data_IF_715976097024
#
_entry.id   IF_715976097024
#
_cell.length_a   1.000
_cell.length_b   1.000
_cell.length_c   1.000
_cell.angle_alpha   90.00
_cell.angle_beta   90.00
_cell.angle_gamma   90.00
#
_symmetry.space_group_name_H-M   'P 1'
#
loop_
_entity.id
_entity.type
_entity.pdbx_description
1 polymer ?
#
# COMPACT_ATOMS: atom_id res chain seq x y z
N UNK A 1 -27.24 8.99 -21.79
CA UNK A 1 -25.88 9.02 -20.96
C UNK A 1 -25.86 10.36 -20.20
N UNK A 2 -25.93 11.58 -21.01
CA UNK A 2 -25.20 12.71 -20.48
C UNK A 2 -26.68 13.33 -19.93
N UNK A 3 -27.51 13.25 -19.81
CA UNK A 3 -28.89 13.57 -19.11
C UNK A 3 -28.96 12.81 -17.84
N UNK A 4 -28.25 11.48 -17.83
CA UNK A 4 -28.39 11.05 -16.32
C UNK A 4 -26.96 11.51 -15.77
N UNK A 5 -25.74 11.69 -16.15
CA UNK A 5 -24.75 12.47 -15.60
C UNK A 5 -24.64 14.24 -15.22
N UNK A 6 -26.04 14.33 -16.18
CA UNK A 6 -26.43 15.71 -15.62
C UNK A 6 -26.66 15.79 -13.84
N UNK A 7 -27.95 15.30 -13.46
CA UNK A 7 -28.05 14.91 -12.33
C UNK A 7 -27.08 13.99 -11.09
N UNK A 8 -25.92 14.35 -11.17
CA UNK A 8 -24.63 14.08 -9.88
C UNK A 8 -24.68 15.75 -9.72
N UNK A 9 -24.69 15.02 -8.22
CA UNK A 9 -24.30 15.86 -7.17
C UNK A 9 -23.12 16.12 -6.62
N UNK A 10 -22.73 15.15 -5.71
CA UNK A 10 -21.73 14.51 -4.57
C UNK A 10 -20.46 13.69 -5.77
N UNK A 11 -21.00 13.36 -6.84
CA UNK A 11 -20.09 12.92 -7.88
C UNK A 11 -20.20 13.10 -9.13
N UNK A 12 -20.18 14.33 -9.15
CA UNK A 12 -20.75 15.40 -10.48
C UNK A 12 -18.71 15.46 -10.84
N UNK A 13 -17.81 15.70 -10.59
CA UNK A 13 -16.93 15.75 -10.57
C UNK A 13 -16.01 14.14 -10.50
N UNK A 14 -16.06 13.41 -11.70
CA UNK A 14 -15.43 12.36 -12.06
C UNK A 14 -14.00 12.41 -12.65
N UNK A 15 -13.50 14.22 -12.27
CA UNK A 15 -12.32 14.67 -12.57
C UNK A 15 -12.60 15.15 -14.55
N UNK A 16 -12.08 16.31 -14.78
CA UNK A 16 -12.28 16.83 -15.85
C UNK A 16 -11.83 15.75 -16.89
N UNK A 17 -12.38 15.64 -18.24
CA UNK A 17 -11.92 14.81 -18.96
C UNK A 17 -11.80 13.17 -18.43
N UNK A 18 -12.50 12.72 -17.37
CA UNK A 18 -12.53 11.45 -17.71
C UNK A 18 -13.50 10.87 -18.56
N UNK A 19 -13.25 9.52 -18.94
CA UNK A 19 -13.90 8.60 -19.50
C UNK A 19 -15.97 8.69 -19.33
N UNK A 20 -15.83 9.04 -18.68
CA UNK A 20 -17.71 9.15 -18.58
C UNK A 20 -18.31 10.46 -18.87
N UNK A 21 -17.45 11.46 -18.75
CA UNK A 21 -17.58 13.02 -19.03
C UNK A 21 -17.25 13.02 -20.56
N UNK A 22 -16.46 12.17 -20.91
CA UNK A 22 -16.41 12.13 -22.72
C UNK A 22 -17.24 11.56 -23.41
N UNK A 23 -17.52 10.37 -22.85
CA UNK A 23 -18.24 9.33 -23.51
C UNK A 23 -19.99 10.47 -23.09
N UNK A 24 -20.20 11.26 -21.83
CA UNK A 24 -21.13 11.92 -21.90
C UNK A 24 -21.33 12.53 -23.09
N UNK A 25 -20.63 13.34 -23.33
CA UNK A 25 -20.60 14.69 -24.87
C UNK A 25 -21.06 13.55 -25.85
N UNK A 26 -20.09 12.88 -26.02
CA UNK A 26 -20.28 11.75 -27.33
C UNK A 26 -21.81 11.31 -27.87
N UNK A 27 -22.36 11.06 -26.10
CA UNK A 27 -23.91 10.52 -26.70
C UNK A 27 -25.04 11.87 -26.85
N UNK A 28 -24.75 12.84 -26.53
CA UNK A 28 -25.11 13.97 -26.30
C UNK A 28 -24.94 14.37 -27.77
N UNK A 29 -24.26 14.53 -28.77
CA UNK A 29 -23.63 14.80 -30.16
C UNK A 29 -24.45 13.66 -30.73
N UNK A 30 -24.25 12.51 -30.71
CA UNK A 30 -25.34 11.67 -31.24
C UNK A 30 -26.47 11.68 -31.38
N UNK A 31 -27.32 11.90 -30.41
CA UNK A 31 -28.41 12.01 -29.70
C UNK A 31 -28.96 13.54 -30.61
N UNK A 32 -28.29 14.38 -30.37
CA UNK A 32 -28.16 15.67 -31.32
C UNK A 32 -28.35 15.82 -32.02
N UNK A 33 -27.52 14.85 -33.60
CA UNK A 33 -26.94 14.64 -34.69
C UNK A 33 -26.02 16.16 -34.62
N UNK A 34 -25.31 16.60 -33.63
CA UNK A 34 -24.18 17.34 -34.20
C UNK A 34 -22.78 17.68 -34.36
N UNK A 35 -22.31 15.93 -34.72
CA UNK A 35 -21.25 15.26 -35.45
C UNK A 35 -21.22 14.34 -36.13
N UNK A 36 -20.41 14.24 -36.78
CA UNK A 36 -20.52 13.19 -38.29
C UNK A 36 -19.89 11.77 -37.54
N UNK A 37 -21.06 10.86 -38.30
CA UNK A 37 -20.49 9.24 -37.73
C UNK A 37 -18.93 8.70 -37.55
N UNK A 38 -18.33 9.60 -38.31
CA UNK A 38 -16.38 9.37 -37.99
C UNK A 38 -15.67 9.74 -36.93
N UNK A 39 -16.36 10.83 -36.82
CA UNK A 39 -15.72 11.66 -35.88
C UNK A 39 -16.17 10.92 -33.89
N UNK A 40 -17.13 10.75 -34.10
CA UNK A 40 -18.09 9.81 -33.01
C UNK A 40 -17.24 8.17 -32.71
N UNK A 41 -16.74 8.20 -34.49
CA UNK A 41 -16.21 6.81 -33.67
C UNK A 41 -14.92 7.10 -33.35
N UNK A 42 -13.70 7.91 -33.49
CA UNK A 42 -12.66 8.13 -33.50
C UNK A 42 -12.83 8.46 -31.72
N UNK A 43 -13.71 9.23 -31.87
CA UNK A 43 -13.83 9.83 -30.11
C UNK A 43 -14.44 8.43 -29.02
N UNK A 44 -15.58 7.64 -29.29
CA UNK A 44 -15.41 6.19 -29.08
C UNK A 44 -14.12 5.45 -28.68
N UNK A 45 -13.68 5.54 -29.25
CA UNK A 45 -12.20 4.40 -29.39
C UNK A 45 -11.55 5.08 -28.77
N UNK A 46 -11.15 6.18 -28.72
CA UNK A 46 -10.39 7.19 -27.72
C UNK A 46 -10.78 6.42 -26.24
N UNK A 47 -11.65 6.33 -26.07
CA UNK A 47 -12.58 6.41 -24.94
C UNK A 47 -12.39 4.63 -24.48
N UNK A 48 -12.38 4.12 -25.23
CA UNK A 48 -12.55 2.59 -25.32
C UNK A 48 -11.00 2.44 -25.00
N UNK A 49 -10.03 2.68 -25.58
CA UNK A 49 -8.62 2.56 -25.59
C UNK A 49 -7.72 3.08 -23.77
N UNK A 50 -8.46 3.75 -23.73
CA UNK A 50 -7.98 4.70 -22.40
C UNK A 50 -8.96 3.92 -21.28
N UNK A 51 -10.06 3.04 -21.24
CA UNK A 51 -10.56 1.89 -20.40
C UNK A 51 -9.63 0.63 -20.52
N UNK A 52 -9.16 -0.11 -21.99
CA UNK A 52 -8.48 -0.62 -21.97
C UNK A 52 -7.11 -0.63 -21.13
N UNK A 53 -6.52 1.08 -21.11
CA UNK A 53 -4.99 0.96 -20.39
C UNK A 53 -5.50 0.93 -19.05
N UNK A 54 -6.90 1.83 -18.43
CA UNK A 54 -7.24 1.29 -17.29
C UNK A 54 -6.98 -0.10 -16.61
N UNK A 55 -7.85 -0.59 -17.25
CA UNK A 55 -8.44 -2.31 -17.04
C UNK A 55 -7.01 -3.41 -16.93
N UNK A 56 -5.45 -2.59 -17.78
CA UNK A 56 -4.32 -3.31 -18.09
C UNK A 56 -3.64 -2.90 -16.70
N UNK A 57 -3.90 -1.56 -16.46
CA UNK A 57 -2.70 -1.10 -14.86
C UNK A 57 -3.60 -1.71 -13.57
N UNK A 58 -5.02 -1.49 -13.32
CA UNK A 58 -5.25 -2.14 -12.28
C UNK A 58 -5.82 -3.85 -12.82
N UNK A 59 -5.79 -4.38 -13.62
CA UNK A 59 -6.19 -5.56 -14.07
C UNK A 59 -7.41 -5.93 -13.63
N UNK A 60 -8.12 -5.37 -14.37
CA UNK A 60 -9.85 -5.50 -14.80
C UNK A 60 -10.16 -6.58 -15.03
N UNK A 61 -11.08 -7.44 -15.17
CA UNK A 61 -11.78 -8.31 -16.36
C UNK A 61 -13.27 -8.33 -16.04
N UNK A 62 -13.57 -9.17 -17.19
CA UNK A 62 -15.40 -9.17 -16.96
C UNK A 62 -15.75 -8.05 -17.85
N UNK A 63 -17.17 -7.54 -16.57
CA UNK A 63 -17.25 -6.05 -17.49
C UNK A 63 -16.27 -4.88 -17.27
N UNK A 64 -15.66 -4.69 -18.15
CA UNK A 64 -14.82 -3.45 -17.63
C UNK A 64 -15.73 -1.64 -17.31
N UNK A 65 -16.84 -1.71 -17.50
CA UNK A 65 -17.71 -0.77 -18.05
C UNK A 65 -17.94 -0.48 -16.13
N UNK A 66 -18.47 -1.43 -15.97
CA UNK A 66 -19.09 -1.43 -14.61
C UNK A 66 -18.04 -1.36 -13.65
N UNK A 67 -16.75 -2.17 -13.67
CA UNK A 67 -15.32 -2.25 -13.02
C UNK A 67 -15.04 -0.71 -13.09
N UNK A 68 -15.01 0.06 -14.12
CA UNK A 68 -14.30 1.48 -14.18
C UNK A 68 -15.61 2.69 -13.13
N UNK A 69 -16.95 2.45 -13.65
CA UNK A 69 -17.67 3.13 -12.76
C UNK A 69 -17.73 2.78 -10.93
N UNK A 70 -17.54 1.66 -10.76
CA UNK A 70 -17.09 1.35 -9.60
C UNK A 70 -15.86 1.70 -9.31
N UNK A 71 -14.62 1.54 -9.86
CA UNK A 71 -13.23 2.29 -9.25
C UNK A 71 -13.25 3.89 -9.29
N UNK A 72 -14.55 4.66 -10.38
CA UNK A 72 -14.74 5.73 -9.95
C UNK A 72 -15.39 6.40 -8.53
N UNK A 73 -16.48 5.59 -8.21
CA UNK A 73 -16.84 5.15 -6.67
C UNK A 73 -16.01 5.64 -5.47
N UNK A 74 -15.38 4.44 -5.46
CA UNK A 74 -14.38 3.84 -4.66
C UNK A 74 -13.29 4.99 -4.45
N UNK A 75 -12.85 5.91 -5.91
CA UNK A 75 -11.95 7.20 -5.72
C UNK A 75 -11.87 8.43 -5.57
N UNK A 76 -13.18 8.48 -5.69
CA UNK A 76 -13.70 10.16 -5.22
C UNK A 76 -13.59 10.21 -3.95
N UNK A 77 -12.79 11.01 -3.61
CA UNK A 77 -12.71 11.52 -2.18
C UNK A 77 -13.83 13.07 -2.67
N UNK A 78 -14.85 12.94 -2.08
CA UNK A 78 -15.73 14.06 -1.84
C UNK A 78 -16.29 14.24 -0.21
N UNK A 79 -17.10 14.94 0.04
CA UNK A 79 -17.72 15.34 1.27
C UNK A 79 -18.25 14.18 2.14
N UNK A 80 -18.73 13.58 1.18
CA UNK A 80 -19.72 12.36 1.56
C UNK A 80 -19.12 11.59 1.98
N UNK A 81 -17.62 10.92 0.87
CA UNK A 81 -17.06 9.67 1.22
C UNK A 81 -16.09 9.89 2.05
N UNK A 82 -15.68 11.04 2.57
CA UNK A 82 -14.71 11.39 3.41
C UNK A 82 -15.60 11.53 4.92
N UNK A 83 -16.86 11.41 4.78
CA UNK A 83 -17.30 11.69 6.18
C UNK A 83 -17.97 10.03 6.60
N UNK A 84 -18.12 9.44 5.11
CA UNK A 84 -18.79 8.07 5.49
C UNK A 84 -17.39 7.21 5.95
N UNK A 85 -16.07 7.63 5.53
CA UNK A 85 -14.55 7.02 5.70
C UNK A 85 -14.94 6.96 8.00
N UNK A 86 -15.13 8.20 8.31
CA UNK A 86 -14.55 8.55 9.82
C UNK A 86 -15.67 7.56 10.71
N UNK A 87 -16.70 7.56 10.41
CA UNK A 87 -18.04 7.21 11.34
C UNK A 87 -19.31 6.51 10.20
N UNK A 88 -20.23 6.08 11.13
CA UNK A 88 -21.59 5.17 10.69
C UNK A 88 -22.19 6.79 10.24
N UNK A 89 -22.65 7.19 9.25
CA UNK A 89 -23.03 8.45 8.74
C UNK A 89 -24.35 8.62 9.53
N UNK A 90 -24.59 9.53 9.95
CA UNK A 90 -25.87 10.11 11.23
C UNK A 90 -27.04 10.41 9.70
N UNK A 91 -27.80 9.86 10.05
CA UNK A 91 -29.17 9.94 9.01
C UNK A 91 -29.16 11.74 9.06
N UNK A 92 -29.38 12.31 7.36
CA UNK A 92 -29.00 13.54 7.59
C UNK A 92 -28.95 13.62 5.52
N UNK A 93 -29.79 14.98 5.41
CA UNK A 93 -29.95 15.52 4.28
C UNK A 93 -28.94 15.12 3.03
N UNK A 94 -27.75 14.86 3.45
CA UNK A 94 -26.61 14.57 2.50
C UNK A 94 -26.60 13.10 1.96
N UNK A 95 -27.72 11.83 2.78
CA UNK A 95 -27.85 10.63 2.58
C UNK A 95 -28.83 10.53 1.24
N UNK A 96 -29.56 11.53 1.30
CA UNK A 96 -30.30 12.34 0.05
C UNK A 96 -30.19 12.43 -1.52
N UNK A 97 -29.05 12.96 -0.94
CA UNK A 97 -28.02 13.66 -2.57
C UNK A 97 -27.39 11.82 -3.20
N UNK A 98 -26.47 11.53 -1.73
CA UNK A 98 -25.69 10.40 -1.98
C UNK A 98 -26.70 9.12 -2.73
N UNK A 99 -27.93 8.93 -2.29
CA UNK A 99 -29.07 8.04 -3.02
C UNK A 99 -29.47 8.34 -3.95
N UNK A 100 -29.68 9.59 -4.61
CA UNK A 100 -30.02 10.13 -5.94
C UNK A 100 -28.81 10.05 -6.65
N UNK A 101 -27.93 9.89 -6.42
CA UNK A 101 -26.48 9.89 -7.38
C UNK A 101 -26.31 8.17 -7.37
N UNK A 102 -26.71 7.52 -6.55
CA UNK A 102 -26.71 6.10 -6.94
C UNK A 102 -27.50 5.56 -7.55
N UNK A 103 -28.57 5.74 -7.56
CA UNK A 103 -29.78 5.41 -8.66
C UNK A 103 -29.40 6.15 -10.12
N UNK A 104 -28.77 7.22 -10.00
CA UNK A 104 -27.94 7.36 -11.39
C UNK A 104 -26.70 6.52 -11.80
N UNK A 105 -25.95 5.82 -10.89
CA UNK A 105 -25.06 5.16 -11.21
C UNK A 105 -25.77 4.15 -11.29
N UNK A 106 -26.91 3.15 -10.62
CA UNK A 106 -27.46 2.35 -11.26
C UNK A 106 -27.76 2.29 -12.53
N UNK A 107 -28.42 3.06 -13.15
CA UNK A 107 -28.72 3.93 -14.49
C UNK A 107 -27.90 3.90 -15.65
N UNK A 108 -26.59 3.85 -14.96
CA UNK A 108 -25.10 4.01 -15.82
C UNK A 108 -24.38 2.54 -15.76
N UNK A 109 -24.90 1.48 -14.66
CA UNK A 109 -24.80 0.80 -15.25
C UNK A 109 -25.38 -0.30 -15.54
N UNK A 110 -26.46 0.39 -15.74
CA UNK A 110 -27.53 -0.99 -17.04
C UNK A 110 -27.80 0.43 -17.92
N UNK A 111 -27.23 0.94 -18.88
CA UNK A 111 -27.25 1.73 -19.61
C UNK A 111 -26.64 1.03 -20.76
N UNK A 112 -27.69 0.75 -21.91
CA UNK A 112 -28.06 0.14 -23.18
C UNK A 112 -26.90 0.97 -24.16
N UNK A 113 -26.19 0.21 -24.62
CA UNK A 113 -24.82 0.63 -25.75
C UNK A 113 -25.54 0.13 -27.18
N UNK A 114 -26.52 -0.32 -26.98
CA UNK A 114 -27.10 -1.29 -28.33
C UNK A 114 -27.34 -0.31 -29.73
N UNK A 115 -28.20 0.80 -28.94
CA UNK A 115 -28.50 1.70 -30.27
C UNK A 115 -27.39 2.72 -31.03
N UNK A 116 -26.26 3.08 -30.48
CA UNK A 116 -25.20 3.89 -31.15
C UNK A 116 -23.91 2.56 -31.27
N UNK A 117 -23.89 1.81 -31.22
CA UNK A 117 -23.21 0.67 -31.41
C UNK A 117 -24.13 -0.03 -33.24
N UNK A 118 -25.22 -0.15 -33.15
CA UNK A 118 -26.18 -0.55 -34.34
C UNK A 118 -25.84 0.83 -34.94
N UNK A 119 -25.82 1.90 -35.06
CA UNK A 119 -26.08 2.94 -35.59
C UNK A 119 -24.53 3.21 -36.16
N UNK A 120 -23.63 3.42 -35.55
CA UNK A 120 -22.15 3.23 -35.91
C UNK A 120 -21.35 2.37 -36.73
N UNK A 121 -22.23 0.52 -36.79
CA UNK A 121 -21.09 -0.65 -37.29
C UNK A 121 -20.59 -0.64 -36.51
N UNK A 122 -20.21 -0.47 -34.91
CA UNK A 122 -19.57 -0.88 -33.83
C UNK A 122 -19.25 -1.84 -33.00
N UNK A 123 -18.90 -2.22 -32.36
CA UNK A 123 -19.10 -3.74 -31.79
C UNK A 123 -18.13 -3.58 -30.09
N UNK A 124 -17.72 -2.31 -30.40
CA UNK A 124 -16.72 -2.06 -28.90
C UNK A 124 -17.27 -1.92 -27.27
N UNK A 125 -18.49 -1.79 -27.08
CA UNK A 125 -18.89 -1.72 -25.89
C UNK A 125 -19.49 -3.14 -25.34
N UNK A 126 -20.12 -3.63 -26.29
CA UNK A 126 -20.27 -4.95 -25.91
C UNK A 126 -19.28 -6.07 -25.83
N UNK A 127 -18.16 -5.53 -26.59
CA UNK A 127 -16.66 -6.52 -26.18
C UNK A 127 -16.13 -6.27 -25.07
N UNK A 128 -16.08 -5.04 -24.50
CA UNK A 128 -15.64 -4.56 -22.87
C UNK A 128 -16.67 -5.05 -22.16
N UNK A 129 -17.78 -4.75 -22.38
CA UNK A 129 -18.82 -5.67 -21.15
C UNK A 129 -18.72 -7.12 -20.83
N UNK A 130 -18.33 -7.57 -21.86
CA UNK A 130 -17.68 -9.57 -21.89
C UNK A 130 -16.35 -9.88 -21.94
N UNK A 131 -15.06 -8.74 -21.20
CA UNK A 131 -14.07 -8.79 -21.50
C UNK A 131 -13.32 -10.00 -20.72
N UNK A 132 -12.23 -10.42 -21.25
CA UNK A 132 -11.31 -11.18 -21.32
C UNK A 132 -10.14 -11.19 -21.36
N UNK A 133 -9.30 -10.79 -19.83
CA UNK A 133 -8.46 -10.36 -19.95
C UNK A 133 -7.24 -11.66 -20.18
N UNK A 134 -5.92 -11.50 -20.97
CA UNK A 134 -5.33 -12.46 -21.53
C UNK A 134 -3.84 -12.64 -19.71
N UNK A 135 -3.82 -13.64 -19.58
CA UNK A 135 -3.56 -13.83 -17.97
C UNK A 135 -2.09 -13.49 -18.78
N UNK A 136 -2.03 -12.38 -18.14
CA UNK A 136 -0.50 -11.86 -17.84
C UNK A 136 0.55 -12.29 -16.89
N UNK A 137 1.55 -12.19 -16.20
CA UNK A 137 2.55 -13.41 -15.60
C UNK A 137 2.39 -11.73 -14.16
N UNK A 138 2.38 -12.53 -13.27
CA UNK A 138 1.38 -11.57 -12.12
C UNK A 138 2.11 -10.59 -11.90
N UNK A 139 2.93 -9.59 -12.02
CA UNK A 139 3.80 -8.40 -11.52
C UNK A 139 3.53 -7.56 -11.86
N UNK A 140 2.16 -7.02 -12.88
CA UNK A 140 2.06 -6.08 -14.22
C UNK A 140 0.68 -5.43 -12.58
N UNK A 141 -0.02 -5.63 -11.86
CA UNK A 141 -0.94 -5.27 -12.05
C UNK A 141 -1.09 -5.22 -10.31
N UNK A 142 -2.15 -4.57 -9.22
CA UNK A 142 -2.06 -4.42 -8.18
C UNK A 142 -3.67 -5.92 -7.77
N UNK A 143 -3.29 -7.00 -7.71
CA UNK A 143 -4.18 -8.14 -7.70
C UNK A 143 -5.13 -7.81 -6.68
N UNK A 144 -4.84 -6.73 -5.40
CA UNK A 144 -5.93 -6.60 -4.52
C UNK A 144 -6.96 -5.70 -4.51
N UNK A 145 -6.56 -4.50 -5.21
CA UNK A 145 -7.16 -3.65 -5.69
C UNK A 145 -8.00 -4.44 -6.90
N UNK A 146 -7.69 -4.90 -7.73
CA UNK A 146 -8.46 -5.55 -9.40
C UNK A 146 -9.65 -6.57 -8.04
N UNK A 147 -9.06 -7.38 -7.38
CA UNK A 147 -10.31 -8.18 -6.79
C UNK A 147 -10.96 -7.66 -6.23
N UNK A 148 -10.84 -6.32 -5.24
CA UNK A 148 -11.84 -5.42 -4.14
C UNK A 148 -12.93 -4.64 -5.30
N UNK A 149 -12.61 -4.23 -6.40
CA UNK A 149 -13.40 -3.49 -7.41
C UNK A 149 -14.29 -4.47 -7.98
N UNK A 150 -13.69 -5.44 -8.62
CA UNK A 150 -14.50 -6.71 -9.44
C UNK A 150 -15.74 -7.16 -8.10
N UNK A 151 -15.26 -7.05 -7.06
CA UNK A 151 -16.35 -7.54 -5.71
C UNK A 151 -17.64 -6.48 -5.61
N UNK A 152 -16.93 -5.47 -5.80
CA UNK A 152 -18.07 -4.58 -5.34
C UNK A 152 -18.88 -4.19 -6.59
N UNK A 153 -18.04 -4.20 -7.95
CA UNK A 153 -18.81 -4.16 -8.87
C UNK A 153 -19.97 -5.25 -9.14
N UNK A 154 -19.62 -6.56 -9.11
CA UNK A 154 -20.73 -7.39 -9.00
C UNK A 154 -22.21 -7.23 -7.64
N UNK A 155 -21.45 -6.59 -7.09
CA UNK A 155 -22.31 -6.60 -5.92
C UNK A 155 -23.56 -5.42 -5.98
N UNK A 156 -22.64 -4.43 -6.73
CA UNK A 156 -23.53 -3.08 -7.24
C UNK A 156 -24.59 -3.47 -8.64
N UNK A 157 -23.59 -4.39 -9.49
CA UNK A 157 -24.91 -4.90 -10.62
C UNK A 157 -26.05 -5.79 -10.27
N UNK A 158 -26.07 -6.51 -9.41
CA UNK A 158 -26.86 -7.16 -8.36
C UNK A 158 -28.02 -6.78 -7.44
N UNK A 159 -27.44 -5.49 -7.53
CA UNK A 159 -28.51 -4.45 -6.25
C UNK A 159 -29.62 -4.09 -7.04
N UNK A 160 -30.56 -4.49 -6.33
CA UNK A 160 -32.27 -3.89 -6.52
C UNK A 160 -32.21 -2.70 -6.79
N UNK A 161 -31.72 -1.82 -6.19
CA UNK A 161 -32.41 -0.06 -6.07
C UNK A 161 -30.63 0.48 -5.36
N UNK A 162 -30.87 1.57 -5.13
CA UNK A 162 -30.36 3.08 -4.42
C UNK A 162 -29.62 2.87 -3.18
N UNK A 163 -30.93 2.22 -2.46
CA UNK A 163 -30.23 2.06 -1.02
C UNK A 163 -29.39 0.84 -1.05
N UNK A 164 -29.85 -0.65 -1.91
CA UNK A 164 -28.93 -1.50 -1.42
C UNK A 164 -27.33 -0.93 -2.52
N UNK A 165 -27.14 -0.02 -3.07
CA UNK A 165 -25.71 0.36 -3.73
C UNK A 165 -25.03 1.57 -2.48
N UNK A 166 -26.17 2.19 -1.98
CA UNK A 166 -25.73 3.09 -0.74
C UNK A 166 -25.05 2.24 0.58
N UNK A 167 -25.53 1.00 0.60
CA UNK A 167 -25.21 0.60 1.94
C UNK A 167 -23.60 -0.23 1.58
N UNK A 168 -23.75 -0.83 0.08
CA UNK A 168 -22.34 -1.65 -0.52
C UNK A 168 -21.31 -0.09 -0.11
N UNK A 169 -21.43 0.68 -0.92
CA UNK A 169 -20.22 1.77 -0.95
C UNK A 169 -19.83 2.45 0.24
N UNK A 170 -20.99 2.57 1.31
CA UNK A 170 -20.77 3.15 2.93
C UNK A 170 -20.29 2.19 3.34
N UNK A 171 -20.67 0.95 3.54
CA UNK A 171 -19.70 -0.48 3.97
C UNK A 171 -18.69 -0.60 3.44
N UNK A 172 -18.36 0.00 2.13
CA UNK A 172 -16.79 -0.23 1.73
C UNK A 172 -15.69 0.82 2.42
N UNK A 173 -16.72 1.88 2.13
CA UNK A 173 -15.96 3.29 2.82
C UNK A 173 -15.42 3.40 4.38
N UNK A 174 -16.23 2.41 5.06
CA UNK A 174 -16.28 2.30 6.49
C UNK A 174 -14.88 1.41 6.67
N UNK A 175 -14.87 -0.01 6.04
CA UNK A 175 -14.28 -1.30 6.24
C UNK A 175 -12.53 -0.92 5.23
N UNK A 176 -12.92 -0.05 4.29
CA UNK A 176 -11.56 0.22 3.52
C UNK A 176 -11.39 1.41 3.24
N UNK A 177 -12.00 2.59 3.57
CA UNK A 177 -11.72 3.87 3.45
C UNK A 177 -11.79 4.39 2.09
N UNK A 178 -11.70 5.79 1.64
CA UNK A 178 -11.77 6.55 0.14
C UNK A 178 -10.91 6.42 -0.30
N UNK A 179 -10.56 6.18 -1.47
CA UNK A 179 -9.94 7.42 -2.26
C UNK A 179 -8.07 6.07 -2.67
N UNK A 180 -7.00 6.77 -3.29
CA UNK A 180 -5.70 5.76 -3.09
C UNK A 180 -5.52 4.96 -2.01
N UNK A 181 -5.88 5.89 -0.62
CA UNK A 181 -5.22 4.68 0.66
C UNK A 181 -6.54 3.89 0.99
N UNK A 182 -7.46 3.95 0.57
CA UNK A 182 -9.04 3.33 0.47
C UNK A 182 -7.86 1.63 -0.47
N UNK A 183 -7.78 2.01 -1.65
CA UNK A 183 -7.74 0.41 -2.29
C UNK A 183 -6.29 0.06 -2.02
N UNK A 184 -5.44 0.89 -1.83
CA UNK A 184 -3.50 0.42 -1.47
C UNK A 184 -3.10 0.16 -0.07
N UNK A 185 -2.64 -0.73 0.22
CA UNK A 185 -1.52 -0.73 1.85
C UNK A 185 -0.99 -0.18 1.59
N UNK A 186 0.04 -0.05 0.93
CA UNK A 186 1.40 1.08 1.27
C UNK A 186 1.53 1.62 -0.01
N UNK A 187 2.97 2.76 -0.04
CA UNK A 187 2.93 3.93 -1.22
C UNK A 187 4.58 4.42 -0.70
N UNK A 188 5.17 4.35 -1.75
CA UNK A 188 6.10 5.15 -2.06
C UNK A 188 5.90 6.98 -2.25
N UNK A 189 6.77 7.79 -2.12
CA UNK A 189 6.60 9.08 -2.39
C UNK A 189 7.53 9.75 -3.93
N UNK A 190 6.70 10.41 -4.14
CA UNK A 190 7.59 11.61 -5.29
C UNK A 190 7.45 13.02 -4.73
N UNK A 191 8.83 14.02 -4.97
CA UNK A 191 8.99 15.33 -4.54
C UNK A 191 8.68 16.07 -5.24
N UNK A 192 7.64 16.71 -5.96
CA UNK A 192 7.51 17.52 -6.72
C UNK A 192 7.99 19.18 -6.65
N UNK A 193 8.35 19.59 -7.46
CA UNK A 193 8.92 20.71 -7.86
C UNK A 193 8.40 22.02 -6.83
N UNK A 194 6.88 22.17 -7.00
CA UNK A 194 6.29 22.91 -6.30
C UNK A 194 6.44 22.67 -4.52
N UNK A 195 7.04 21.78 -4.10
CA UNK A 195 7.02 21.73 -2.71
C UNK A 195 6.41 20.65 -2.09
N UNK A 196 5.37 20.03 -2.98
CA UNK A 196 4.34 18.95 -2.75
C UNK A 196 4.41 17.34 -2.75
N UNK A 197 3.94 17.08 -2.70
CA UNK A 197 4.43 15.13 -2.84
C UNK A 197 3.13 14.51 -3.58
N UNK A 198 3.90 13.58 -4.12
CA UNK A 198 2.65 12.54 -4.86
C UNK A 198 2.74 11.24 -4.65
N UNK A 199 1.36 10.28 -4.28
CA UNK A 199 2.03 9.21 -3.13
C UNK A 199 1.77 8.34 -4.26
N UNK A 200 2.18 7.43 -4.88
CA UNK A 200 2.62 6.37 -5.59
C UNK A 200 2.10 4.74 -5.07
N UNK A 201 1.19 4.41 -5.21
CA UNK A 201 1.00 2.86 -4.53
C UNK A 201 1.54 2.35 -5.32
N UNK A 202 2.31 0.93 -3.96
CA UNK A 202 3.28 -0.30 -4.32
C UNK A 202 2.21 -1.49 -4.38
N UNK A 203 2.10 -1.84 -5.86
CA UNK A 203 1.26 -2.68 -5.74
C UNK A 203 2.04 -4.57 -5.88
N UNK A 204 2.93 -4.46 -5.37
CA UNK A 204 3.63 -5.77 -5.69
C UNK A 204 4.60 -5.56 -4.14
N UNK A 205 3.69 -5.75 -2.68
CA UNK A 205 4.31 -6.04 -1.50
C UNK A 205 3.60 -7.27 -1.44
N UNK A 206 4.96 -8.04 -1.46
CA UNK A 206 4.65 -9.59 -0.86
C UNK A 206 3.37 -9.69 0.55
N UNK A 207 2.84 -11.38 0.20
CA UNK A 207 1.38 -11.03 1.05
C UNK A 207 2.31 -11.92 2.36
N UNK A 208 3.28 -11.65 2.88
CA UNK A 208 3.86 -12.84 3.95
C UNK A 208 3.13 -11.98 5.37
N UNK A 209 2.83 -12.38 6.39
CA UNK A 209 2.23 -12.71 7.35
C UNK A 209 3.28 -12.79 8.66
N UNK A 210 3.19 -12.02 9.24
CA UNK A 210 4.00 -12.15 10.67
C UNK A 210 3.96 -13.73 11.18
N UNK A 211 3.50 -14.26 10.97
CA UNK A 211 3.00 -15.95 11.31
C UNK A 211 3.93 -16.68 10.08
N UNK A 212 3.81 -16.14 9.19
CA UNK A 212 5.10 -16.95 7.94
C UNK A 212 6.65 -16.74 8.41
N UNK A 213 6.83 -16.29 9.13
CA UNK A 213 8.30 -15.82 9.75
C UNK A 213 8.57 -16.45 10.51
N UNK A 214 9.80 -17.36 10.52
CA UNK A 214 9.88 -18.26 11.20
C UNK A 214 10.77 -18.05 12.13
N UNK A 215 10.60 -18.35 13.72
CA UNK A 215 11.24 -17.89 14.91
C UNK A 215 10.72 -16.45 15.02
N UNK A 216 11.85 -15.73 15.86
CA UNK A 216 11.86 -14.27 16.60
C UNK A 216 10.36 -13.90 17.15
N UNK A 217 9.62 -14.98 18.05
CA UNK A 217 8.76 -14.77 18.56
C UNK A 217 8.18 -13.37 19.23
N UNK A 218 9.27 -13.17 20.12
CA UNK A 218 8.99 -12.02 20.69
C UNK A 218 9.22 -11.21 20.87
N UNK A 219 9.91 -10.59 19.12
CA UNK A 219 10.35 -9.51 18.22
C UNK A 219 8.94 -9.17 17.71
N UNK A 220 8.44 -10.50 17.18
CA UNK A 220 7.25 -10.48 16.58
C UNK A 220 5.58 -9.73 17.73
N UNK A 221 5.96 -10.62 18.55
CA UNK A 221 4.79 -10.16 19.41
C UNK A 221 5.09 -8.72 20.15
N UNK A 222 5.92 -8.46 19.98
CA UNK A 222 6.40 -6.52 20.76
C UNK A 222 5.87 -5.76 19.50
N UNK A 223 6.60 -6.03 18.67
CA UNK A 223 5.73 -5.46 17.23
C UNK A 223 4.37 -5.45 16.76
N UNK A 224 3.61 -6.69 17.36
CA UNK A 224 2.15 -6.93 17.23
C UNK A 224 1.38 -5.95 17.91
N UNK A 225 1.80 -5.97 19.26
CA UNK A 225 1.43 -5.45 20.71
C UNK A 225 1.06 -4.38 19.74
N UNK A 226 1.98 -3.29 20.08
CA UNK A 226 2.47 -1.75 19.50
C UNK A 226 1.72 -1.69 18.09
N UNK A 227 1.51 -2.06 17.42
CA UNK A 227 0.67 -2.23 16.28
C UNK A 227 -0.80 -1.98 16.46
N UNK A 228 -1.14 -3.20 17.29
CA UNK A 228 -2.29 -3.79 17.65
C UNK A 228 -3.23 -2.31 18.18
N UNK A 229 -1.96 -1.86 19.50
CA UNK A 229 -2.88 -0.52 20.32
C UNK A 229 -3.11 0.94 19.23
N UNK A 230 -1.92 0.91 18.54
CA UNK A 230 -1.77 2.12 17.44
C UNK A 230 -3.17 2.04 16.39
N UNK A 231 -3.29 0.51 15.63
CA UNK A 231 -4.41 0.44 14.84
C UNK A 231 -6.48 0.75 16.22
N UNK A 232 -6.05 0.21 17.10
CA UNK A 232 -7.16 0.74 17.68
C UNK A 232 -7.31 1.75 18.32
N UNK A 233 -6.44 2.63 18.25
CA UNK A 233 -6.47 3.94 18.78
C UNK A 233 -6.07 4.07 20.04
N UNK A 234 -4.91 3.26 21.05
CA UNK A 234 -4.60 3.15 22.02
C UNK A 234 -3.31 4.09 21.53
N UNK A 235 -1.99 4.37 23.13
CA UNK A 235 -0.77 4.92 23.41
C UNK A 235 -0.36 3.95 22.21
N UNK A 236 0.68 4.00 21.59
CA UNK A 236 1.92 3.09 20.91
C UNK A 236 3.00 4.21 20.21
N UNK A 237 4.23 3.48 20.25
CA UNK A 237 5.45 3.95 20.06
C UNK A 237 5.82 4.21 18.84
N UNK A 238 6.58 5.05 18.20
CA UNK A 238 7.62 5.00 17.38
C UNK A 238 8.54 3.64 17.79
N UNK A 239 8.70 2.57 16.46
CA UNK A 239 9.51 2.00 16.92
C UNK A 239 10.65 1.70 15.42
N UNK A 240 12.05 1.08 16.60
CA UNK A 240 13.41 0.86 16.02
C UNK A 240 13.67 -0.64 16.12
N UNK A 241 13.80 -1.25 14.67
CA UNK A 241 14.07 -2.58 14.67
C UNK A 241 15.36 -3.04 14.14
N UNK A 242 16.56 -2.67 14.93
CA UNK A 242 18.04 -3.04 15.49
C UNK A 242 18.58 -4.22 15.24
N UNK A 243 19.72 -4.61 14.73
CA UNK A 243 20.38 -5.69 14.62
C UNK A 243 21.46 -5.98 13.36
N UNK A 244 21.22 -7.53 12.90
CA UNK A 244 22.14 -8.03 12.20
C UNK A 244 21.59 -7.93 10.56
N UNK A 245 22.18 -7.49 9.63
CA UNK A 245 21.50 -7.52 8.26
C UNK A 245 21.01 -9.40 8.11
N UNK A 246 19.90 -9.29 6.77
CA UNK A 246 19.30 -10.78 7.02
C UNK A 246 18.65 -11.21 7.80
N UNK A 247 18.03 -10.67 8.88
CA UNK A 247 17.37 -11.18 10.11
C UNK A 247 16.16 -11.16 10.18
N UNK A 248 15.53 -10.54 9.20
CA UNK A 248 13.84 -10.26 8.87
C UNK A 248 13.27 -8.65 9.13
N UNK A 249 14.14 -7.86 9.52
CA UNK A 249 13.57 -6.92 10.26
C UNK A 249 12.54 -5.97 9.51
N UNK A 250 13.30 -5.88 8.00
CA UNK A 250 11.85 -5.01 7.46
C UNK A 250 11.15 -5.73 6.87
N UNK A 251 11.20 -7.04 6.74
CA UNK A 251 9.85 -8.42 6.41
C UNK A 251 9.00 -7.85 7.76
N UNK A 252 9.30 -7.99 8.55
CA UNK A 252 8.77 -8.02 9.62
C UNK A 252 7.64 -6.75 10.00
N UNK A 253 7.91 -5.65 9.25
CA UNK A 253 7.22 -4.51 9.25
C UNK A 253 6.57 -4.49 7.66
N UNK A 254 7.31 -5.07 6.64
CA UNK A 254 5.73 -5.28 5.64
C UNK A 254 5.19 -6.56 6.14
N UNK A 255 5.00 -7.49 6.66
CA UNK A 255 4.11 -8.49 7.29
C UNK A 255 2.98 -7.93 8.09
N UNK A 256 3.85 -6.65 8.94
CA UNK A 256 2.62 -6.52 10.07
C UNK A 256 1.15 -5.26 9.51
N UNK A 257 2.20 -4.80 8.49
CA UNK A 257 0.96 -4.31 7.48
C UNK A 257 0.20 -4.90 6.75
N UNK A 258 0.38 -5.62 6.10
CA UNK A 258 -0.48 -7.02 5.56
C UNK A 258 -1.25 -7.38 6.88
N UNK A 259 -1.14 -7.95 7.55
CA UNK A 259 -1.67 -7.71 9.03
C UNK A 259 -2.84 -7.52 9.55
N UNK A 260 -2.92 -6.33 9.14
CA UNK A 260 -3.07 -4.82 10.44
C UNK A 260 -3.96 -4.27 9.06
N UNK A 261 -3.95 -4.55 7.49
CA UNK A 261 -4.67 -3.48 6.52
C UNK A 261 -5.88 -3.56 6.60
N UNK A 262 -6.62 -4.55 7.14
CA UNK A 262 -8.46 -4.60 7.07
C UNK A 262 -8.60 -3.30 8.04
N UNK A 263 -7.54 -3.57 9.82
CA UNK A 263 -8.00 -2.52 10.66
C UNK A 263 -7.48 -0.97 10.03
N UNK A 264 -7.36 -0.62 8.82
CA UNK A 264 -6.58 1.22 8.31
C UNK A 264 -5.60 1.22 8.43
N UNK A 265 -4.85 -0.07 8.85
CA UNK A 265 -3.31 0.42 8.50
C UNK A 265 -2.67 0.89 7.09
N UNK A 266 -1.85 1.29 6.39
CA UNK A 266 -1.14 2.22 5.85
C UNK A 266 0.06 2.30 5.82
N UNK A 267 1.19 2.13 5.06
CA UNK A 267 2.32 2.61 5.20
C UNK A 267 2.86 3.41 4.11
N UNK A 268 3.84 4.16 4.16
CA UNK A 268 4.47 5.04 3.33
C UNK A 268 6.21 4.31 4.02
N UNK A 269 6.36 4.51 2.58
CA UNK A 269 7.93 3.98 2.72
C UNK A 269 8.31 5.13 2.20
N UNK A 270 9.84 5.84 2.68
CA UNK A 270 9.98 7.25 2.35
C UNK A 270 11.65 6.73 2.70
N UNK A 271 12.78 7.29 1.69
CA UNK A 271 14.22 7.56 1.25
C UNK A 271 14.60 8.44 2.30
N UNK A 272 16.29 8.20 2.54
CA UNK A 272 16.56 9.42 3.09
C UNK A 272 16.54 11.01 2.88
N UNK A 273 17.31 11.16 1.50
CA UNK A 273 16.65 12.26 0.64
C UNK A 273 15.42 13.10 0.57
N UNK A 274 14.10 11.81 1.35
CA UNK A 274 12.84 12.44 1.20
C UNK A 274 12.36 12.99 2.75
N UNK A 275 13.92 12.60 3.90
CA UNK A 275 12.89 13.10 5.07
C UNK A 275 12.57 14.88 5.39
N UNK A 276 13.19 15.63 4.04
CA UNK A 276 12.33 17.47 4.06
C UNK A 276 10.95 17.32 3.35
N UNK A 277 10.38 16.23 3.07
CA UNK A 277 8.97 16.12 3.00
C UNK A 277 8.08 15.93 3.85
N UNK A 278 8.55 15.11 4.96
CA UNK A 278 7.74 14.37 6.10
C UNK A 278 6.70 15.40 6.40
N UNK A 279 6.83 16.84 6.40
CA UNK A 279 5.50 17.90 6.99
C UNK A 279 5.05 17.82 6.02
N UNK A 280 5.51 17.97 5.03
CA UNK A 280 3.81 17.68 3.66
C UNK A 280 3.61 16.22 3.59
N UNK A 281 4.14 15.46 4.34
CA UNK A 281 3.07 14.05 4.14
C UNK A 281 2.08 13.92 5.43
N UNK A 282 2.67 14.30 6.34
CA UNK A 282 2.04 14.43 7.38
C UNK A 282 0.75 15.24 7.09
N UNK A 283 0.80 16.30 6.71
CA UNK A 283 -0.11 17.54 6.24
C UNK A 283 -1.00 16.28 5.22
N UNK A 284 -0.99 16.15 4.47
CA UNK A 284 -1.79 15.15 3.78
C UNK A 284 -2.56 14.21 4.35
N UNK A 285 -2.07 13.27 5.23
CA UNK A 285 -2.37 12.37 5.83
C UNK A 285 -3.34 12.52 7.35
N UNK A 286 -2.88 13.49 7.98
CA UNK A 286 -2.86 14.05 9.22
C UNK A 286 -4.86 13.72 9.78
N UNK A 287 -5.43 14.18 8.51
CA UNK A 287 -6.75 14.25 9.21
C UNK A 287 -7.74 13.19 8.63
N UNK A 288 -7.35 12.35 7.83
CA UNK A 288 -7.77 11.09 7.28
C UNK A 288 -7.80 9.64 8.02
N UNK A 289 -9.27 8.74 8.00
CA UNK A 289 -9.18 7.97 9.28
C UNK A 289 -8.48 6.51 9.56
N UNK A 290 -7.54 6.72 7.93
CA UNK A 290 -5.99 4.96 8.72
C UNK A 290 -5.12 5.85 9.82
N UNK A 291 -4.74 4.53 10.12
CA UNK A 291 -3.28 5.15 10.71
C UNK A 291 -1.83 4.40 10.10
N UNK A 292 -1.20 5.29 9.65
CA UNK A 292 -0.66 5.78 9.23
C UNK A 292 1.04 5.44 9.86
N UNK A 293 2.29 4.26 9.28
CA UNK A 293 3.27 4.44 9.62
C UNK A 293 3.99 4.48 8.52
N UNK A 294 5.14 5.82 8.82
CA UNK A 294 6.00 6.14 7.91
C UNK A 294 7.33 5.09 8.18
N UNK A 295 7.79 4.51 7.18
CA UNK A 295 8.10 3.78 7.73
C UNK A 295 9.90 4.08 6.41
N UNK A 296 10.79 3.65 7.39
CA UNK A 296 12.06 3.99 7.10
C UNK A 296 13.47 2.81 6.76
N UNK A 297 13.40 2.15 5.92
CA UNK A 297 14.37 1.46 5.75
C UNK A 297 15.83 1.77 5.78
N UNK A 298 16.56 0.96 6.37
CA UNK A 298 18.19 0.73 6.64
C UNK A 298 18.38 2.34 7.22
N UNK A 299 17.79 3.18 8.28
CA UNK A 299 18.36 4.11 8.40
C UNK A 299 19.61 4.12 9.40
N UNK A 300 20.58 4.55 9.00
CA UNK A 300 21.82 4.84 9.53
C UNK A 300 22.24 6.24 10.16
N UNK A 301 23.03 6.67 10.91
CA UNK A 301 23.68 8.21 11.70
C UNK A 301 24.87 8.23 11.20
N UNK A 302 25.45 8.46 10.03
CA UNK A 302 26.38 8.94 9.74
C UNK A 302 27.26 10.32 10.32
N UNK A 303 28.10 10.76 10.50
CA UNK A 303 28.54 11.99 11.06
C UNK A 303 27.87 13.04 10.42
N UNK A 304 27.72 12.95 8.59
CA UNK A 304 27.91 14.20 7.92
C UNK A 304 26.35 13.68 7.22
N UNK A 305 25.40 12.46 8.11
CA UNK A 305 24.61 13.27 7.65
C UNK A 305 23.70 13.79 8.54
N UNK A 306 22.83 14.84 7.67
CA UNK A 306 22.20 16.06 8.40
C UNK A 306 20.68 15.91 8.43
N UNK A 307 20.22 14.67 7.40
CA UNK A 307 18.40 14.87 6.99
C UNK A 307 17.90 14.43 8.16
N UNK A 308 18.30 13.56 9.97
CA UNK A 308 17.92 13.14 10.91
C UNK A 308 17.36 14.11 11.59
N UNK A 309 17.79 15.47 11.36
CA UNK A 309 17.45 16.88 11.64
C UNK A 309 15.58 16.79 11.96
N UNK A 310 15.65 16.75 10.39
CA UNK A 310 14.03 16.92 10.32
C UNK A 310 13.24 15.37 10.54
N UNK A 311 13.73 14.49 11.19
CA UNK A 311 13.06 13.22 11.42
C UNK A 311 12.97 13.81 13.21
N UNK A 312 14.03 14.42 14.03
CA UNK A 312 13.90 14.71 15.25
C UNK A 312 12.71 15.64 15.57
N UNK A 313 12.90 16.72 14.55
CA UNK A 313 12.05 17.71 14.79
C UNK A 313 10.64 17.36 15.02
N UNK A 314 10.16 16.49 14.08
CA UNK A 314 8.76 15.43 13.55
C UNK A 314 8.70 14.80 14.62
N UNK A 315 9.29 14.43 15.21
CA UNK A 315 9.20 13.22 16.50
C UNK A 315 9.06 14.07 17.66
N UNK A 316 9.50 15.08 17.98
CA UNK A 316 9.50 15.81 18.95
C UNK A 316 8.36 17.36 18.38
N UNK A 317 7.93 17.13 17.91
CA UNK A 317 6.67 18.07 17.74
C UNK A 317 6.73 19.49 17.42
N UNK A 318 7.86 19.73 16.44
CA UNK A 318 8.54 20.97 16.50
C UNK A 318 7.34 22.09 16.43
N UNK A 319 6.24 23.16 15.22
CA UNK A 319 5.11 23.98 15.76
C UNK A 319 3.82 23.05 15.61
N UNK A 320 3.86 22.07 14.88
CA UNK A 320 2.75 21.41 14.98
C UNK A 320 2.69 20.38 15.66
N UNK A 321 1.70 19.43 16.69
CA UNK A 321 1.75 18.42 17.30
C UNK A 321 1.77 17.04 16.08
N UNK A 322 2.55 16.49 16.57
CA UNK A 322 2.27 15.18 15.81
C UNK A 322 1.03 14.46 15.61
N UNK A 323 0.65 14.21 14.51
CA UNK A 323 -0.81 13.36 14.63
C UNK A 323 -0.69 11.93 15.32
N UNK A 324 -1.89 11.40 15.72
CA UNK A 324 -2.26 11.07 16.62
C UNK A 324 -2.52 10.02 15.84
N UNK A 325 -2.39 9.71 14.43
CA UNK A 325 -2.63 8.87 13.90
C UNK A 325 -1.61 8.48 12.31
N UNK A 326 -0.37 8.89 13.20
CA UNK A 326 1.24 8.58 12.65
C UNK A 326 1.82 8.33 13.35
N UNK A 327 2.62 6.93 12.89
CA UNK A 327 4.06 6.24 13.58
C UNK A 327 4.97 6.10 12.58
N UNK A 328 6.29 6.64 13.30
CA UNK A 328 7.44 6.29 12.37
C UNK A 328 8.30 4.62 12.89
N UNK A 329 7.90 3.71 12.02
CA UNK A 329 8.89 2.68 11.92
C UNK A 329 10.28 2.86 11.19
N UNK A 330 11.61 2.22 11.91
CA UNK A 330 12.72 2.04 11.09
C UNK A 330 13.57 1.02 11.87
N UNK A 331 14.12 0.23 10.60
CA UNK A 331 15.37 -0.26 10.61
C UNK A 331 16.45 0.18 10.47
N UNK A 332 17.63 -0.69 11.04
CA UNK A 332 18.90 -0.38 11.45
C UNK A 332 19.88 -1.61 11.25
N UNK A 333 20.88 -1.72 10.62
CA UNK A 333 22.19 -2.93 10.33
C UNK A 333 23.08 -2.53 11.52
N UNK A 334 22.88 -0.92 11.79
CA UNK A 334 23.98 -0.48 12.65
C UNK A 334 23.39 -1.22 14.80
N UNK A 335 23.94 -1.83 14.60
CA UNK A 335 23.97 -2.51 16.79
C UNK A 335 25.00 -1.33 17.27
N UNK A 336 25.55 -0.89 16.85
CA UNK A 336 26.53 0.83 17.25
C UNK A 336 25.87 1.76 17.69
N UNK A 337 24.62 1.62 17.07
CA UNK A 337 23.76 2.75 17.24
C UNK A 337 23.11 3.28 18.88
N UNK A 338 23.37 1.90 19.72
CA UNK A 338 22.68 2.08 20.99
C UNK A 338 23.65 1.50 22.04
N UNK A 339 25.19 0.96 21.36
CA UNK A 339 25.81 0.48 22.22
C UNK A 339 27.39 1.05 22.21
N UNK A 340 27.66 1.77 21.51
CA UNK A 340 28.97 2.85 22.23
C UNK A 340 29.18 3.52 23.51
N UNK A 341 28.44 2.88 24.62
CA UNK A 341 28.00 3.75 25.62
C UNK A 341 29.51 3.49 26.31
N UNK A 342 30.61 2.89 26.12
CA UNK A 342 31.88 2.14 27.02
C UNK A 342 32.89 1.81 26.64
N UNK A 343 33.38 1.98 25.05
CA UNK A 343 34.67 1.73 25.09
C UNK A 343 35.31 2.77 24.13
N UNK A 344 34.78 3.69 23.89
CA UNK A 344 35.07 4.96 23.35
C UNK A 344 36.18 6.30 24.38
N UNK A 345 35.77 5.99 25.72
CA UNK A 345 36.45 6.28 26.84
C UNK A 345 37.73 6.51 27.63
N UNK A 346 38.51 5.62 26.80
CA UNK A 346 39.72 4.89 27.55
C UNK A 346 40.87 5.47 25.88
N UNK A 347 40.55 5.51 24.56
CA UNK A 347 41.47 5.80 23.71
C UNK A 347 41.02 7.15 22.59
N UNK A 348 41.23 8.13 22.64
CA UNK A 348 41.69 8.91 21.65
C UNK A 348 41.44 10.87 22.29
N UNK A 349 43.05 11.16 22.10
CA UNK A 349 43.35 12.27 21.83
C UNK A 349 42.31 13.96 22.09
N UNK A 350 42.66 14.79 22.96
CA UNK A 350 41.86 15.81 23.32
C UNK A 350 41.13 16.56 22.51
N UNK A 351 41.89 16.86 21.25
CA UNK A 351 41.08 18.15 20.66
C UNK A 351 39.90 17.91 19.63
N UNK A 352 39.81 16.56 19.66
CA UNK A 352 38.60 16.33 18.43
C UNK A 352 37.38 15.60 19.74
N UNK A 353 37.15 16.02 20.59
CA UNK A 353 36.27 15.25 21.86
C UNK A 353 34.79 16.29 21.61
N UNK A 354 35.21 17.38 21.53
CA UNK A 354 33.37 18.32 21.96
C UNK A 354 32.79 18.13 20.60
N UNK A 355 33.23 18.02 19.26
CA UNK A 355 32.21 17.90 17.99
C UNK A 355 31.75 16.77 17.63
N UNK A 356 32.71 15.55 18.03
CA UNK A 356 32.35 14.11 18.14
C UNK A 356 31.01 13.68 18.95
N UNK A 357 30.96 13.90 20.60
CA UNK A 357 30.55 14.11 21.44
C UNK A 357 29.03 14.56 21.34
N UNK A 358 29.16 15.67 20.91
CA UNK A 358 27.57 16.49 20.58
C UNK A 358 26.69 15.74 19.57
N UNK A 359 27.52 15.01 18.61
CA UNK A 359 27.00 14.54 17.21
C UNK A 359 26.67 13.40 17.72
N UNK A 360 27.39 12.50 18.67
CA UNK A 360 26.74 10.76 19.41
C UNK A 360 25.26 11.20 20.40
N UNK A 361 25.91 12.54 21.16
CA UNK A 361 24.51 13.15 22.00
C UNK A 361 23.25 13.35 21.51
N UNK A 362 23.04 14.20 20.00
CA UNK A 362 22.21 14.26 19.04
C UNK A 362 21.61 12.78 18.71
N UNK A 363 22.58 12.04 18.26
CA UNK A 363 22.07 10.62 17.95
C UNK A 363 21.25 9.62 18.47
N UNK A 364 21.96 10.15 20.23
CA UNK A 364 21.37 8.62 20.88
C UNK A 364 19.62 9.45 21.65
N UNK A 365 19.85 11.02 20.95
CA UNK A 365 18.14 11.62 21.90
C UNK A 365 17.57 11.24 20.87
N UNK A 366 17.81 10.54 19.45
CA UNK A 366 16.66 10.68 18.05
C UNK A 366 16.16 9.12 18.68
N UNK A 367 17.51 8.30 19.15
CA UNK A 367 17.12 6.67 18.96
C UNK A 367 16.00 6.48 20.19
N UNK A 368 16.55 7.30 21.41
CA UNK A 368 15.35 7.75 22.32
C UNK A 368 14.08 7.94 22.23
N UNK A 369 13.96 8.91 21.10
CA UNK A 369 11.95 8.87 20.96
C UNK A 369 11.90 7.57 19.80
N UNK A 370 12.63 6.79 19.78
CA UNK A 370 11.92 5.16 19.24
C UNK A 370 11.44 4.75 21.18
N UNK A 371 10.17 4.56 21.55
CA UNK A 371 9.81 4.18 22.82
C UNK A 371 9.95 2.72 22.55
N UNK A 372 9.75 2.13 21.37
CA UNK A 372 9.68 0.25 21.16
C UNK A 372 11.04 0.09 20.41
N UNK A 373 12.31 -0.72 21.01
CA UNK A 373 13.16 -0.53 20.28
C UNK A 373 13.40 -2.08 20.51
N UNK A 374 13.56 -2.91 19.08
CA UNK A 374 13.61 -4.70 19.24
C UNK A 374 14.62 -4.98 18.59
N UNK A 375 15.23 -5.71 19.28
CA UNK A 375 16.79 -6.44 18.83
C UNK A 375 16.49 -7.53 17.68
N UNK A 376 16.90 -7.06 16.69
CA UNK A 376 17.05 -8.66 15.58
C UNK A 376 18.20 -9.26 15.43
N UNK A 377 19.06 -10.33 16.67
CA UNK A 377 20.03 -11.01 16.28
C UNK A 377 20.18 -12.16 15.84
N UNK A 378 21.11 -12.17 15.12
CA UNK A 378 21.55 -13.80 14.49
C UNK A 378 21.01 -14.73 14.72
N UNK A 379 20.37 -15.79 13.87
CA UNK A 379 20.08 -16.81 14.74
C UNK A 379 20.68 -18.15 15.31
N UNK A 380 20.95 -17.90 16.50
CA UNK A 380 21.70 -19.67 16.71
C UNK A 380 21.65 -20.88 15.81
N UNK A 381 22.66 -21.56 15.89
CA UNK A 381 22.87 -22.69 15.12
C UNK A 381 21.65 -23.33 14.57
N UNK A 382 21.03 -23.88 16.20
CA UNK A 382 19.82 -24.77 16.80
C UNK A 382 18.12 -23.75 15.65
N UNK A 383 18.56 -22.39 15.67
CA UNK A 383 17.48 -21.55 15.51
C UNK A 383 17.37 -21.33 14.08
N UNK A 384 18.76 -21.29 13.22
CA UNK A 384 19.19 -21.60 12.03
C UNK A 384 18.27 -22.43 11.46
N UNK A 385 18.94 -23.87 11.53
CA UNK A 385 17.96 -25.10 11.20
C UNK A 385 16.88 -24.78 11.11
N UNK A 386 15.92 -24.73 12.11
CA UNK A 386 14.79 -24.48 12.45
C UNK A 386 14.04 -23.95 10.77
N UNK A 387 14.86 -22.57 10.87
CA UNK A 387 14.25 -21.63 9.81
C UNK A 387 14.90 -22.19 8.25
N UNK A 388 15.19 -23.43 8.27
CA UNK A 388 15.97 -24.17 7.19
C UNK A 388 15.23 -25.08 6.94
N UNK A 389 14.66 -26.07 8.31
CA UNK A 389 13.55 -26.91 7.70
C UNK A 389 12.34 -26.44 7.63
N UNK A 390 12.27 -25.72 8.45
CA UNK A 390 10.61 -25.10 7.94
C UNK A 390 10.37 -24.56 6.75
N UNK A 391 11.59 -23.10 6.26
CA UNK A 391 11.24 -23.15 4.81
C UNK A 391 11.27 -24.18 3.86
N UNK A 392 12.27 -25.24 3.72
CA UNK A 392 12.20 -26.77 3.08
C UNK A 392 10.62 -27.17 2.81
N UNK A 393 9.86 -27.58 3.82
CA UNK A 393 8.72 -28.13 3.69
C UNK A 393 7.53 -27.08 2.74
N UNK A 394 7.91 -25.50 2.40
CA UNK A 394 6.98 -25.38 1.42
C UNK A 394 8.06 -25.69 -0.08
N UNK A 395 8.42 -26.23 -0.20
CA UNK A 395 9.42 -26.94 -1.39
C UNK A 395 9.17 -28.40 -1.78
N UNK A 396 7.88 -28.84 -2.51
CA UNK A 396 8.17 -30.05 -2.63
C UNK A 396 8.96 -30.85 -2.84
N UNK A 397 9.79 -29.75 -4.25
CA UNK A 397 11.33 -30.93 -5.05
C UNK A 397 12.30 -30.74 -3.80
N UNK A 398 12.11 -30.36 -2.72
CA UNK A 398 13.70 -30.61 -1.97
C UNK A 398 13.09 -31.99 -1.02
N UNK A 399 13.52 -33.13 -1.52
CA UNK A 399 13.26 -34.44 -1.30
C UNK A 399 14.76 -34.73 0.14
N UNK A 400 15.56 -33.92 0.24
CA UNK A 400 16.37 -34.12 1.40
C UNK A 400 16.11 -34.49 2.43
N UNK A 401 16.55 -35.52 3.72
CA UNK A 401 16.21 -35.67 5.10
C UNK A 401 16.17 -34.68 5.51
N UNK A 402 16.25 -33.81 6.78
CA UNK A 402 16.09 -32.98 8.33
C UNK A 402 17.83 -33.09 8.33
N UNK A 403 18.36 -34.55 8.32
CA UNK A 403 19.87 -34.42 8.91
C UNK A 403 20.89 -33.93 7.25
N UNK A 404 20.50 -34.03 6.61
CA UNK A 404 20.64 -33.94 5.05
C UNK A 404 20.84 -31.87 4.84
N UNK A 405 19.41 -32.08 5.19
CA UNK A 405 19.21 -30.03 4.96
C UNK A 405 20.15 -29.71 5.61
N UNK A 406 20.19 -30.16 7.26
CA UNK A 406 21.21 -29.47 8.44
C UNK A 406 22.68 -29.32 7.75
N UNK A 407 23.17 -30.68 7.26
CA UNK A 407 24.46 -30.73 7.05
C UNK A 407 24.76 -29.48 5.72
N UNK A 408 23.60 -29.30 4.70
CA UNK A 408 24.09 -28.42 3.98
C UNK A 408 23.79 -27.16 4.69
N UNK A 409 22.91 -26.65 5.27
CA UNK A 409 23.14 -25.42 6.13
C UNK A 409 24.04 -25.31 6.79
N UNK A 410 24.96 -25.96 7.20
CA UNK A 410 26.36 -26.04 7.94
C UNK A 410 27.22 -25.25 7.11
N UNK A 411 27.43 -25.68 5.81
CA UNK A 411 28.22 -25.54 4.76
C UNK A 411 27.68 -24.11 4.21
N UNK A 412 26.89 -23.91 3.74
CA UNK A 412 26.05 -22.92 3.19
C UNK A 412 26.18 -21.85 4.40
N UNK A 413 26.13 -21.54 4.99
CA UNK A 413 26.21 -20.71 6.53
C UNK A 413 27.63 -20.55 6.84
N UNK A 414 28.61 -21.12 6.27
CA UNK A 414 29.98 -20.98 6.36
C UNK A 414 30.38 -19.91 5.26
N UNK A 415 30.26 -20.46 4.21
CA UNK A 415 30.19 -19.72 2.99
C UNK A 415 30.04 -18.49 2.71
N UNK A 416 28.80 -18.23 3.59
CA UNK A 416 27.67 -16.65 2.67
C UNK A 416 27.28 -16.11 3.83
N UNK A 417 28.80 -15.55 4.20
CA UNK A 417 28.47 -14.67 5.69
C UNK A 417 27.54 -14.64 6.91
N UNK A 418 27.39 -16.10 7.70
CA UNK A 418 26.89 -16.40 8.63
C UNK A 418 25.40 -16.99 8.11
N UNK A 419 24.55 -17.66 9.73
CA UNK A 419 23.68 -17.92 9.59
C UNK A 419 22.82 -16.60 9.83
N UNK A 420 21.48 -16.32 8.83
CA UNK A 420 20.67 -16.03 8.64
C UNK A 420 19.55 -15.66 8.26
N UNK A 421 18.03 -15.43 8.29
CA UNK A 421 16.92 -15.15 7.36
C UNK A 421 17.35 -15.49 6.10
N UNK A 422 17.90 -14.46 5.66
CA UNK A 422 18.31 -14.37 4.12
C UNK A 422 19.24 -15.73 3.56
N UNK A 423 20.42 -15.89 4.13
CA UNK A 423 21.13 -16.95 3.99
C UNK A 423 20.49 -18.52 3.89
N UNK A 424 19.32 -18.61 4.80
CA UNK A 424 18.65 -20.10 4.96
C UNK A 424 17.44 -20.09 3.64
N UNK A 425 17.28 -18.47 3.29
CA UNK A 425 16.23 -18.45 1.73
C UNK A 425 17.22 -19.00 0.49
N UNK A 426 18.19 -18.33 0.65
CA UNK A 426 19.26 -18.26 -0.57
C UNK A 426 19.43 -20.06 -0.85
N UNK A 427 19.90 -20.85 0.47
CA UNK A 427 19.96 -21.90 0.64
C UNK A 427 18.99 -22.82 -0.23
N UNK A 428 17.80 -22.48 0.52
CA UNK A 428 16.46 -23.39 -0.18
C UNK A 428 16.47 -22.86 -1.50
N UNK A 429 16.43 -21.74 -2.44
CA UNK A 429 16.53 -21.35 -3.45
C UNK A 429 17.71 -22.05 -4.20
N UNK A 430 18.81 -22.33 -3.66
CA UNK A 430 20.35 -23.19 -4.30
C UNK A 430 19.77 -24.41 -4.69
N UNK A 431 19.01 -24.85 -3.44
CA UNK A 431 18.27 -26.54 -3.37
C UNK A 431 17.51 -26.74 -4.43
N UNK A 432 16.50 -25.56 -4.64
CA UNK A 432 14.86 -26.12 -5.65
C UNK A 432 15.82 -25.75 -6.99
N UNK A 433 16.82 -24.81 -7.23
CA UNK A 433 17.35 -25.06 -8.14
C UNK A 433 18.18 -26.12 -9.00
N UNK A 434 18.52 -27.09 -7.83
CA UNK A 434 19.34 -27.75 -8.25
C UNK A 434 18.53 -29.46 -8.46
N UNK A 435 17.25 -29.43 -7.59
CA UNK A 435 16.69 -30.24 -8.02
C UNK A 435 15.72 -30.19 -9.90
N UNK A 436 15.78 -29.34 -10.76
CA UNK A 436 16.07 -29.45 -12.36
C UNK A 436 14.82 -29.18 -12.47
N UNK A 437 13.09 -28.77 -11.46
CA UNK A 437 12.17 -28.30 -11.82
C UNK A 437 11.90 -26.40 -12.13
N UNK A 438 11.54 -26.10 -13.73
CA UNK A 438 11.28 -24.96 -13.70
C UNK A 438 10.10 -24.66 -12.88
N UNK A 439 10.45 -23.65 -11.85
CA UNK A 439 9.18 -22.65 -11.87
C UNK A 439 8.44 -21.77 -12.95
#
# INVERSE_FOLDING_TARGET
MYKETAKLILYRSFGDHSILSELSKIFHDFDAKTAEDAELIERIYTQIKALLDLATSYGFDENLWHNYLTFLLLMNENSFSLVSEKSPVQDGSMHHFAKNDFRVVKRLFDFDFHPIEKALGIDCFSTISNYKAVAKKERIYNRNVSAMVQRISRSIETAADEEEIFQIITTFYQEYGVGMFGLNKAFRIRSCENGDVEFLPINNMDSVVLDDLIGYQMQKDMLRENTQAFVEGRNANNALLYGDSGTGKSTSIKAIVNEYYKDGLRMIEIYKHQFKDLSTIISHIKNRNYRFIIYMDDLSFEEFEIEYKFLKAVIEGGVETKPDNVLIYATSNRRHLVRETWKDRNDINDDDELHHSDTMQEKLSLVARFGLSICYERPNQKNYFEIVTELAKQYPEITLSEEELQAEARKWGLGHGGNSGRAAQQLINYLSGRSGLKT
#
